data_IF_793056967235
#
_entry.id   IF_793056967235
#
_cell.length_a   1.000
_cell.length_b   1.000
_cell.length_c   1.000
_cell.angle_alpha   90.00
_cell.angle_beta   90.00
_cell.angle_gamma   90.00
#
_symmetry.space_group_name_H-M   'P 1'
#
loop_
_entity.id
_entity.type
_entity.pdbx_description
1 polymer ?
#
# COMPACT_ATOMS: atom_id res chain seq x y z
N UNK A 1 -2.24 0.54 18.12
CA UNK A 1 -1.35 -0.72 17.94
C UNK A 1 -0.42 0.00 16.80
N UNK A 2 -0.39 0.31 15.98
CA UNK A 2 0.55 0.66 14.86
C UNK A 2 0.99 2.29 15.09
N UNK A 3 -0.41 3.31 15.48
CA UNK A 3 0.00 4.61 15.12
C UNK A 3 0.59 5.06 16.53
N UNK A 4 0.77 4.32 17.92
CA UNK A 4 1.29 4.61 19.11
C UNK A 4 3.24 4.75 18.97
N UNK A 5 3.57 4.09 17.49
CA UNK A 5 5.32 4.44 17.47
C UNK A 5 4.80 5.08 15.83
N UNK A 6 4.19 6.40 16.03
CA UNK A 6 3.91 6.94 14.57
C UNK A 6 5.40 7.63 14.17
N UNK A 7 6.00 7.85 15.59
CA UNK A 7 7.73 8.63 15.16
C UNK A 7 8.45 7.55 14.95
N UNK A 8 8.15 6.42 15.00
CA UNK A 8 9.79 5.43 14.20
C UNK A 8 9.36 4.98 12.95
N UNK A 9 8.23 5.20 12.24
CA UNK A 9 8.21 5.08 11.15
C UNK A 9 8.33 5.52 10.08
N UNK A 10 8.90 5.77 8.80
CA UNK A 10 8.50 6.98 7.87
C UNK A 10 7.48 6.11 7.51
N UNK A 11 6.09 6.75 7.53
CA UNK A 11 5.02 7.33 6.82
C UNK A 11 4.71 7.64 5.13
N UNK A 12 6.07 8.11 5.09
CA UNK A 12 6.14 8.92 3.35
C UNK A 12 7.56 8.11 3.23
N UNK A 13 7.81 8.29 1.59
CA UNK A 13 9.13 8.08 0.94
C UNK A 13 9.94 9.34 1.46
N UNK A 14 9.62 10.26 1.34
CA UNK A 14 10.77 11.37 1.98
C UNK A 14 11.31 10.88 3.43
N UNK A 15 10.64 10.48 4.68
CA UNK A 15 10.83 9.94 5.36
C UNK A 15 12.05 9.40 5.61
N UNK A 16 12.18 8.19 4.50
CA UNK A 16 13.58 7.07 4.53
C UNK A 16 14.68 7.98 3.84
N UNK A 17 15.65 7.61 5.02
CA UNK A 17 16.97 8.26 4.75
C UNK A 17 17.17 6.83 4.56
N UNK A 18 18.46 7.81 2.63
CA UNK A 18 19.42 6.53 1.91
C UNK A 18 18.41 6.84 0.36
N UNK A 19 17.05 7.21 0.13
CA UNK A 19 16.35 6.87 -0.20
C UNK A 19 16.33 8.17 -1.09
N UNK A 20 16.74 7.86 -2.70
CA UNK A 20 16.96 9.24 -3.55
C UNK A 20 15.55 8.80 -4.23
N UNK A 21 14.28 9.94 -4.04
CA UNK A 21 13.25 10.34 -4.57
C UNK A 21 12.80 10.50 -5.68
N UNK A 22 13.90 10.78 -6.49
CA UNK A 22 13.81 11.06 -8.06
C UNK A 22 13.72 9.86 -8.71
N UNK A 23 14.64 8.83 -8.22
CA UNK A 23 14.62 7.38 -8.25
C UNK A 23 13.46 6.57 -8.05
N UNK A 24 13.26 6.63 -6.61
CA UNK A 24 11.77 5.94 -5.82
C UNK A 24 10.53 6.28 -6.14
N UNK A 25 10.63 7.74 -6.64
CA UNK A 25 9.18 7.86 -6.57
C UNK A 25 8.22 8.42 -8.35
N UNK A 26 7.67 8.05 -8.53
CA UNK A 26 7.11 7.96 -10.19
C UNK A 26 6.09 8.32 -10.02
N UNK A 27 5.62 9.11 -11.43
CA UNK A 27 4.44 8.91 -11.28
C UNK A 27 3.72 8.25 -12.54
N UNK A 28 2.70 7.73 -12.43
CA UNK A 28 2.17 7.02 -13.51
C UNK A 28 1.71 7.40 -14.30
N UNK A 29 1.94 7.29 -15.75
CA UNK A 29 1.29 7.62 -17.11
C UNK A 29 -0.26 7.79 -16.95
N UNK A 30 -0.87 8.44 -16.45
CA UNK A 30 -2.40 7.83 -16.30
C UNK A 30 -3.08 9.49 -16.58
N UNK A 31 -3.88 8.87 -17.32
CA UNK A 31 -5.06 10.59 -18.01
C UNK A 31 -5.77 10.71 -16.67
N UNK A 32 -5.64 12.05 -15.71
CA UNK A 32 -5.70 12.81 -14.84
C UNK A 32 -7.71 13.42 -15.07
N UNK A 33 -7.97 13.52 -16.29
CA UNK A 33 -9.20 13.15 -16.90
C UNK A 33 -10.27 12.05 -16.82
N UNK A 34 -9.72 11.03 -16.17
CA UNK A 34 -10.53 9.63 -15.68
C UNK A 34 -11.01 9.31 -14.30
N UNK A 35 -11.95 9.69 -14.25
CA UNK A 35 -12.58 9.24 -12.67
C UNK A 35 -11.78 7.97 -12.19
N UNK A 36 -11.48 7.59 -11.08
CA UNK A 36 -10.95 6.97 -10.30
C UNK A 36 -12.21 5.56 -10.64
N UNK A 37 -11.56 4.24 -10.50
CA UNK A 37 -12.33 3.39 -10.69
C UNK A 37 -12.19 2.17 -9.38
N UNK A 38 -13.45 1.76 -8.51
CA UNK A 38 -13.65 1.52 -7.21
C UNK A 38 -13.45 0.10 -7.83
N UNK A 39 -12.51 -0.97 -7.76
CA UNK A 39 -12.35 -2.31 -8.20
C UNK A 39 -12.86 -3.26 -6.62
N UNK A 40 -13.99 -4.12 -7.50
CA UNK A 40 -14.45 -5.19 -6.26
C UNK A 40 -13.43 -6.09 -5.76
N UNK A 41 -13.27 -6.05 -4.29
CA UNK A 41 -11.91 -7.20 -3.83
C UNK A 41 -12.10 -8.77 -4.37
N UNK A 42 -11.51 -9.15 -4.89
CA UNK A 42 -11.91 -10.73 -5.38
C UNK A 42 -11.67 -11.74 -3.98
N UNK A 43 -12.64 -12.57 -4.25
CA UNK A 43 -12.62 -13.69 -3.34
C UNK A 43 -11.19 -13.89 -2.81
N UNK A 44 -10.69 -14.10 -1.86
CA UNK A 44 -8.90 -14.93 -1.84
C UNK A 44 -9.42 -16.58 -1.60
N UNK A 45 -8.23 -17.36 -1.42
CA UNK A 45 -8.49 -19.04 -0.57
C UNK A 45 -8.64 -18.48 0.49
N UNK A 46 -9.34 -19.38 1.60
CA UNK A 46 -9.47 -19.46 2.74
C UNK A 46 -8.02 -19.25 3.37
N UNK A 47 -6.58 -19.92 3.18
CA UNK A 47 -5.45 -19.56 3.70
C UNK A 47 -5.02 -18.00 3.73
N UNK A 48 -5.37 -17.35 2.60
CA UNK A 48 -5.11 -15.85 1.98
C UNK A 48 -5.86 -15.18 3.24
N UNK A 49 -7.59 -15.43 3.30
CA UNK A 49 -8.35 -14.90 4.69
C UNK A 49 -8.00 -14.63 6.08
N UNK A 50 -6.89 -15.62 5.78
CA UNK A 50 -6.71 -15.87 7.92
C UNK A 50 -7.59 -16.65 8.52
N UNK A 51 -8.59 -17.16 7.77
CA UNK A 51 -9.43 -17.85 8.00
C UNK A 51 -8.94 -19.33 8.33
N UNK A 52 -8.85 -20.25 8.95
CA UNK A 52 -8.50 -21.58 9.55
C UNK A 52 -8.99 -22.82 8.69
N UNK A 53 -8.07 -23.11 7.83
CA UNK A 53 -8.24 -23.98 6.69
C UNK A 53 -8.82 -25.13 7.52
N UNK A 54 -10.25 -25.59 7.08
CA UNK A 54 -10.87 -26.21 7.49
C UNK A 54 -10.32 -28.02 7.70
N UNK A 55 -9.48 -28.47 8.84
CA UNK A 55 -9.05 -29.98 8.97
C UNK A 55 -10.24 -30.34 10.18
#
# INVERSE_FOLDING_TARGET
CLRENADLFAWSAAEMPGLDLEVACHQLTIDHSVSVVVQRRRRQSPEKQGLPSKL
#
